data_IF_102839858652
#
_entry.id   IF_102839858652
#
_cell.length_a   1.000
_cell.length_b   1.000
_cell.length_c   1.000
_cell.angle_alpha   90.00
_cell.angle_beta   90.00
_cell.angle_gamma   90.00
#
_symmetry.space_group_name_H-M   'P 1'
#
loop_
_entity.id
_entity.type
_entity.pdbx_description
1 polymer ?
#
# COMPACT_ATOMS: atom_id res chain seq x y z
N UNK A 1 37.71 -25.22 23.03
CA UNK A 1 38.15 -25.57 21.38
C UNK A 1 37.03 -25.24 20.62
N UNK A 2 36.67 -24.63 19.53
CA UNK A 2 35.41 -24.01 19.04
C UNK A 2 34.33 -25.21 18.71
N UNK A 3 33.30 -24.70 19.25
CA UNK A 3 31.90 -25.79 18.61
C UNK A 3 31.64 -25.28 16.98
N UNK A 4 31.38 -26.30 16.18
CA UNK A 4 31.24 -26.06 14.70
C UNK A 4 29.75 -24.91 14.56
N UNK A 5 29.81 -23.88 13.90
CA UNK A 5 29.18 -22.51 13.19
C UNK A 5 28.40 -22.92 12.10
N UNK A 6 27.55 -23.92 12.28
CA UNK A 6 26.61 -25.04 11.20
C UNK A 6 25.16 -24.86 11.49
N UNK A 7 24.30 -23.88 12.55
CA UNK A 7 23.23 -23.79 12.63
C UNK A 7 22.60 -22.87 12.66
N UNK A 8 23.35 -21.68 11.85
CA UNK A 8 22.58 -20.56 11.91
C UNK A 8 22.95 -20.23 10.44
N UNK A 9 21.55 -20.27 10.05
CA UNK A 9 20.62 -19.65 8.78
C UNK A 9 19.56 -20.67 8.32
N UNK A 10 18.19 -20.29 9.14
CA UNK A 10 17.13 -21.14 8.81
C UNK A 10 16.52 -19.56 8.20
N UNK A 11 16.35 -19.71 7.05
CA UNK A 11 15.78 -18.87 6.02
C UNK A 11 14.36 -18.55 6.81
N UNK A 12 14.25 -17.14 6.62
CA UNK A 12 13.05 -16.02 7.22
C UNK A 12 11.65 -16.87 6.95
N UNK A 13 11.49 -17.82 5.98
CA UNK A 13 10.05 -18.40 5.37
C UNK A 13 8.87 -18.95 6.52
N UNK A 14 9.92 -19.39 7.59
CA UNK A 14 8.98 -20.06 9.21
C UNK A 14 8.40 -18.83 9.16
N UNK A 15 8.06 -17.95 9.62
CA UNK A 15 7.93 -17.09 10.21
C UNK A 15 6.13 -16.38 9.69
N UNK A 16 6.01 -17.02 8.56
CA UNK A 16 5.15 -16.58 7.86
C UNK A 16 3.84 -17.58 7.59
N UNK A 17 4.05 -18.51 8.12
CA UNK A 17 2.90 -19.61 7.97
C UNK A 17 1.86 -19.99 9.24
N UNK A 18 2.02 -18.59 10.32
CA UNK A 18 1.11 -18.95 11.08
C UNK A 18 0.65 -17.83 11.94
N UNK A 19 -0.20 -17.14 10.89
CA UNK A 19 -1.14 -16.19 11.36
C UNK A 19 -2.95 -16.59 10.67
N UNK A 20 -3.39 -17.79 10.47
CA UNK A 20 -4.67 -17.64 10.38
C UNK A 20 -5.40 -17.68 11.90
N UNK A 21 -5.92 -16.62 11.90
CA UNK A 21 -7.20 -16.46 12.93
C UNK A 21 -8.00 -15.00 12.53
N UNK A 22 -9.14 -15.06 11.57
CA UNK A 22 -10.12 -14.56 11.49
C UNK A 22 -9.45 -13.33 9.78
N UNK A 23 -9.72 -13.95 8.49
CA UNK A 23 -9.33 -13.46 7.38
C UNK A 23 -10.42 -11.95 7.62
N UNK A 24 -9.76 -10.78 8.20
CA UNK A 24 -9.58 -9.40 8.40
C UNK A 24 -9.59 -8.95 6.91
N UNK A 25 -10.10 -9.18 5.41
CA UNK A 25 -9.17 -8.89 4.41
C UNK A 25 -8.72 -7.66 4.42
N UNK A 26 -7.56 -7.49 4.21
CA UNK A 26 -6.31 -5.80 4.30
C UNK A 26 -6.46 -5.38 2.71
N UNK A 27 -7.09 -4.03 2.61
CA UNK A 27 -6.89 -3.69 1.57
C UNK A 27 -5.59 -3.08 1.07
N UNK A 28 -4.77 -2.43 2.59
CA UNK A 28 -3.30 -2.13 2.11
C UNK A 28 -2.48 -3.66 2.09
N UNK A 29 -1.71 -3.21 1.03
CA UNK A 29 -0.68 -4.73 0.88
C UNK A 29 0.60 -4.40 1.85
N UNK A 30 1.36 -5.49 2.20
CA UNK A 30 1.96 -5.55 2.84
C UNK A 30 2.32 -5.08 4.44
N UNK A 31 0.51 -4.72 4.89
CA UNK A 31 0.23 -4.54 6.39
C UNK A 31 0.19 -5.60 6.94
N UNK A 32 1.51 -5.96 7.82
CA UNK A 32 1.93 -6.66 8.89
C UNK A 32 1.78 -6.33 10.29
N UNK A 33 1.44 -5.01 10.36
CA UNK A 33 1.28 -4.70 11.82
C UNK A 33 0.37 -4.29 12.67
N UNK A 34 0.29 -4.31 13.85
CA UNK A 34 -1.61 -4.32 14.23
C UNK A 34 -2.30 -2.93 13.98
N UNK A 35 -1.67 -1.90 12.98
CA UNK A 35 -2.72 -1.12 12.84
C UNK A 35 -4.03 -1.44 11.81
N UNK A 36 -4.86 -0.90 11.84
CA UNK A 36 -5.83 -1.19 10.85
C UNK A 36 -5.61 -0.17 9.55
N UNK A 37 -5.67 -0.56 8.03
CA UNK A 37 -5.63 0.23 7.38
C UNK A 37 -6.41 2.01 7.28
N UNK A 38 -7.88 1.82 8.20
CA UNK A 38 -8.25 3.08 8.95
C UNK A 38 -6.86 3.61 9.45
N UNK A 39 -6.02 3.37 10.69
CA UNK A 39 -5.30 3.85 11.56
C UNK A 39 -4.25 4.10 10.37
N UNK A 40 -3.82 3.84 9.39
CA UNK A 40 -2.44 3.69 8.57
C UNK A 40 -2.71 4.88 7.66
N UNK A 41 -4.08 4.90 6.90
CA UNK A 41 -4.47 6.56 6.33
C UNK A 41 -4.63 7.79 7.04
N UNK A 42 -5.19 7.20 8.31
CA UNK A 42 -5.43 8.29 9.54
C UNK A 42 -4.27 9.06 9.60
N UNK A 43 -2.96 8.17 9.74
CA UNK A 43 -1.43 8.75 10.15
C UNK A 43 -0.94 9.11 8.73
N UNK A 44 -1.24 8.94 7.25
CA UNK A 44 -0.57 9.25 6.68
C UNK A 44 -1.25 10.31 5.76
N UNK A 45 -2.49 10.59 5.92
CA UNK A 45 -3.17 11.31 5.37
C UNK A 45 -4.38 12.11 6.03
N UNK A 46 -4.66 11.83 7.14
CA UNK A 46 -5.34 12.47 7.93
C UNK A 46 -6.93 12.21 7.79
N UNK A 47 -7.76 12.98 8.62
CA UNK A 47 -9.38 12.85 8.69
C UNK A 47 -9.73 12.84 7.46
N UNK A 48 -9.32 14.17 6.56
CA UNK A 48 -10.00 14.29 5.32
C UNK A 48 -9.34 13.23 3.94
N UNK A 49 -8.18 12.74 4.63
CA UNK A 49 -7.54 11.66 3.58
C UNK A 49 -8.83 10.55 3.63
N UNK A 50 -8.91 10.37 4.93
CA UNK A 50 -9.77 8.78 5.35
C UNK A 50 -11.12 9.62 4.80
N UNK A 51 -12.11 9.72 4.55
CA UNK A 51 -13.43 10.88 4.23
C UNK A 51 -13.46 10.48 3.19
N UNK A 52 -12.25 10.99 2.38
CA UNK A 52 -11.68 10.52 1.03
C UNK A 52 -11.81 9.44 0.07
N UNK A 53 -11.42 8.72 0.52
CA UNK A 53 -11.07 7.10 1.01
C UNK A 53 -12.64 6.22 0.75
N UNK A 54 -13.31 6.88 1.80
CA UNK A 54 -14.63 6.22 2.26
C UNK A 54 -15.57 6.75 1.22
N UNK A 55 -15.49 8.09 0.29
CA UNK A 55 -16.42 8.46 -0.39
C UNK A 55 -16.35 7.50 -1.90
N UNK A 56 -15.02 7.13 -2.31
CA UNK A 56 -14.77 6.42 -3.23
C UNK A 56 -14.69 5.33 -3.13
N UNK A 57 -14.88 4.40 -1.76
CA UNK A 57 -15.33 3.39 -1.91
C UNK A 57 -17.04 3.29 -1.66
N UNK A 58 -17.77 4.27 -1.31
CA UNK A 58 -19.07 4.14 -2.08
C UNK A 58 -19.51 4.29 -3.15
N UNK A 59 -18.41 4.90 -4.09
CA UNK A 59 -19.14 5.23 -5.43
C UNK A 59 -18.88 3.80 -6.51
N UNK A 60 -19.46 2.76 -5.56
CA UNK A 60 -18.95 1.11 -6.24
C UNK A 60 -19.60 0.78 -7.39
N UNK A 61 -18.92 1.21 -8.84
CA UNK A 61 -18.95 0.06 -9.81
C UNK A 61 -17.83 -0.56 -9.81
N UNK A 62 -16.96 -0.58 -9.23
CA UNK A 62 -15.51 -1.81 -9.18
C UNK A 62 -14.86 -1.90 -8.15
N UNK A 63 -14.55 -0.88 -7.45
CA UNK A 63 -13.65 -0.45 -6.11
C UNK A 63 -12.54 -0.34 -6.80
N UNK A 64 -11.82 -0.70 -7.96
CA UNK A 64 -10.73 -0.77 -8.14
C UNK A 64 -9.60 0.26 -7.70
N UNK A 65 -10.22 1.52 -8.50
CA UNK A 65 -9.48 2.64 -7.93
C UNK A 65 -9.18 3.13 -6.49
N UNK A 66 -10.03 2.35 -5.41
CA UNK A 66 -10.04 2.46 -3.95
C UNK A 66 -8.77 1.86 -3.84
N UNK A 67 -9.20 0.00 -4.20
CA UNK A 67 -7.66 -0.23 -4.91
C UNK A 67 -5.90 0.00 -4.64
N UNK A 68 -5.88 0.54 -5.67
CA UNK A 68 -4.69 0.93 -6.51
C UNK A 68 -4.23 1.92 -5.70
N UNK A 69 -5.06 3.19 -4.75
CA UNK A 69 -4.88 3.83 -3.89
C UNK A 69 -4.10 3.12 -2.51
N UNK A 70 -5.17 2.05 -2.41
CA UNK A 70 -4.23 1.66 -1.30
C UNK A 70 -2.54 0.84 -1.46
N UNK A 71 -2.60 0.59 -2.84
CA UNK A 71 -1.37 -0.02 -3.28
C UNK A 71 -0.66 0.86 -3.05
N UNK A 72 -0.60 2.10 -3.36
CA UNK A 72 0.04 3.36 -3.04
C UNK A 72 0.56 3.59 -1.83
N UNK A 73 -0.89 3.78 -0.90
CA UNK A 73 -0.25 3.93 0.61
C UNK A 73 0.60 3.05 1.37
N UNK A 74 0.08 1.44 1.04
CA UNK A 74 0.79 0.29 1.18
C UNK A 74 2.65 0.93 0.85
N UNK A 75 3.23 1.11 -0.03
CA UNK A 75 3.90 1.00 -0.81
C UNK A 75 4.94 2.66 0.04
N UNK A 76 3.85 3.69 0.33
CA UNK A 76 4.55 4.69 1.71
C UNK A 76 4.62 4.43 2.86
N UNK A 77 3.70 3.51 2.92
CA UNK A 77 3.56 3.14 5.15
C UNK A 77 4.98 1.90 4.80
N UNK A 78 5.45 1.09 4.04
CA UNK A 78 6.28 0.15 4.22
C UNK A 78 7.65 1.55 4.18
N UNK A 79 7.81 2.44 3.43
CA UNK A 79 9.03 2.95 3.81
C UNK A 79 9.10 3.91 4.70
N UNK A 80 7.52 4.42 5.36
CA UNK A 80 7.70 4.91 6.31
C UNK A 80 8.50 3.93 7.69
N UNK A 81 7.87 2.90 7.88
CA UNK A 81 8.09 2.54 9.12
C UNK A 81 9.44 1.24 8.91
N UNK A 82 10.26 1.25 7.89
CA UNK A 82 11.15 0.25 7.53
C UNK A 82 12.39 1.25 7.77
N UNK A 83 13.30 1.38 8.91
CA UNK A 83 14.43 2.05 9.26
C UNK A 83 15.36 1.86 7.46
N UNK A 84 15.55 0.82 7.60
CA UNK A 84 16.72 0.31 6.49
C UNK A 84 16.25 0.41 5.18
N UNK A 85 14.94 0.18 4.85
CA UNK A 85 14.43 1.20 3.32
C UNK A 85 14.65 2.39 3.51
N UNK A 86 14.86 3.09 4.42
CA UNK A 86 14.98 4.76 4.45
C UNK A 86 16.46 4.78 4.40
N UNK A 87 17.21 4.20 4.98
CA UNK A 87 18.70 4.34 5.21
C UNK A 87 19.16 4.00 2.97
N UNK A 88 18.33 3.01 2.80
CA UNK A 88 18.71 2.36 1.54
C UNK A 88 18.54 3.55 0.44
N UNK A 89 17.38 4.22 0.46
CA UNK A 89 16.45 4.89 -0.42
C UNK A 89 17.54 6.71 -0.13
N UNK A 90 18.22 6.71 0.97
CA UNK A 90 18.87 8.03 1.33
C UNK A 90 20.42 7.68 0.81
N UNK A 91 20.76 6.71 1.31
CA UNK A 91 21.98 5.60 0.46
C UNK A 91 22.24 6.04 -1.23
N UNK A 92 20.72 5.82 -1.33
CA UNK A 92 20.65 5.53 -3.20
C UNK A 92 20.06 6.35 -3.91
N UNK A 93 20.01 7.45 -3.96
CA UNK A 93 18.88 8.80 -4.75
C UNK A 93 18.43 8.61 -5.79
N UNK A 94 18.87 7.66 -7.06
CA UNK A 94 18.30 7.12 -7.72
C UNK A 94 17.31 6.27 -7.62
N UNK A 95 17.62 5.20 -6.69
CA UNK A 95 16.55 4.73 -6.14
C UNK A 95 15.03 5.19 -5.47
N UNK A 96 15.76 6.11 -4.83
CA UNK A 96 14.50 7.47 -4.27
C UNK A 96 13.53 7.63 -5.21
N UNK A 97 14.66 8.18 -6.47
CA UNK A 97 14.01 8.84 -7.75
C UNK A 97 12.88 8.00 -8.33
N UNK A 98 13.09 6.92 -8.72
CA UNK A 98 12.45 5.34 -9.18
C UNK A 98 11.40 5.21 -8.96
N UNK A 99 11.02 5.06 -6.90
CA UNK A 99 10.37 4.85 -5.99
C UNK A 99 9.63 5.67 -5.95
N UNK A 100 9.71 7.12 -6.46
CA UNK A 100 8.84 8.60 -6.10
C UNK A 100 8.14 8.50 -8.17
N UNK A 101 8.89 8.04 -9.11
CA UNK A 101 8.26 8.24 -10.29
C UNK A 101 7.19 7.07 -10.12
N UNK A 102 7.52 5.73 -9.80
CA UNK A 102 6.70 4.60 -9.68
C UNK A 102 5.43 4.78 -9.26
N UNK A 103 5.59 5.77 -8.03
CA UNK A 103 4.32 6.29 -7.14
C UNK A 103 3.61 7.38 -8.08
N UNK A 104 4.40 7.98 -8.40
CA UNK A 104 3.79 9.23 -9.68
C UNK A 104 2.97 8.58 -10.88
N UNK A 105 3.60 7.61 -11.24
CA UNK A 105 3.11 6.77 -12.24
C UNK A 105 1.48 6.30 -11.56
N UNK A 106 1.57 5.51 -10.80
CA UNK A 106 0.42 4.52 -10.57
C UNK A 106 -1.16 5.67 -10.00
N UNK A 107 -0.65 6.94 -9.00
CA UNK A 107 -1.36 7.95 -9.06
C UNK A 107 -2.37 8.39 -10.27
N UNK A 108 -1.29 8.91 -11.48
CA UNK A 108 -1.64 9.16 -12.84
C UNK A 108 -2.73 8.08 -13.47
N UNK A 109 -2.27 6.92 -13.31
CA UNK A 109 -3.05 5.75 -13.80
C UNK A 109 -4.79 5.80 -12.57
N UNK A 110 -4.21 5.69 -11.69
CA UNK A 110 -5.97 6.19 -10.75
C UNK A 110 -6.26 7.10 -10.80
N UNK A 111 -6.37 8.56 -12.01
CA UNK A 111 -6.66 10.41 -12.18
C UNK A 111 -7.36 9.75 -13.52
N UNK A 112 -6.61 8.85 -14.56
CA UNK A 112 -7.33 8.57 -15.85
C UNK A 112 -8.45 7.83 -15.88
N UNK A 113 -8.61 7.11 -15.39
CA UNK A 113 -9.25 6.29 -14.92
C UNK A 113 -10.65 6.70 -13.90
N UNK A 114 -10.43 7.47 -12.79
CA UNK A 114 -11.33 8.53 -12.64
C UNK A 114 -12.17 9.08 -13.86
N UNK A 115 -11.37 9.78 -14.38
CA UNK A 115 -12.16 10.79 -15.88
C UNK A 115 -12.92 9.82 -16.39
N UNK A 116 -12.42 8.46 -16.84
CA UNK A 116 -12.79 7.33 -18.05
C UNK A 116 -14.26 6.74 -17.00
N UNK A 117 -14.50 6.90 -15.94
CA UNK A 117 -15.91 6.15 -15.45
C UNK A 117 -16.94 7.19 -15.38
N UNK A 118 -15.97 8.47 -15.44
CA UNK A 118 -16.91 9.47 -15.02
C UNK A 118 -17.70 10.10 -17.16
N UNK A 119 -16.84 9.55 -17.87
CA UNK A 119 -17.24 10.09 -18.86
C UNK A 119 -18.62 8.71 -19.16
N UNK A 120 -18.15 7.48 -18.77
CA UNK A 120 -19.03 6.80 -19.17
C UNK A 120 -20.78 6.83 -18.71
N UNK A 121 -20.78 7.62 -17.45
CA UNK A 121 -22.09 7.85 -16.49
C UNK A 121 -22.85 9.20 -17.08
N UNK A 122 -22.52 9.74 -17.94
CA UNK A 122 -23.17 11.18 -18.41
C UNK A 122 -24.34 11.11 -19.80
N UNK A 123 -24.78 9.63 -20.64
CA UNK A 123 -25.42 9.50 -21.69
C UNK A 123 -26.17 8.30 -21.54
N UNK A 124 -27.00 8.50 -20.52
CA UNK A 124 -28.22 7.84 -20.46
C UNK A 124 -29.76 9.04 -20.09
N UNK A 125 -29.59 9.89 -20.16
CA UNK A 125 -30.85 10.68 -19.88
C UNK A 125 -31.38 11.86 -21.65
N UNK A 126 -31.98 11.53 -21.98
CA UNK A 126 -32.24 12.55 -23.48
C UNK A 126 -33.57 11.67 -23.54
#
# INVERSE_FOLDING_TARGET
>A
MNAPLTEALKPIEQAEAKASSAQRLREIPYNYTSFSDREIVMRLLGERGWSLVERLRSQRKTGRSARMLYEVLGDIWVVERNPYLQDDLIDNPKRQALLIEALHHRLGDIEKRGDEGAGLSGDVAA
#
